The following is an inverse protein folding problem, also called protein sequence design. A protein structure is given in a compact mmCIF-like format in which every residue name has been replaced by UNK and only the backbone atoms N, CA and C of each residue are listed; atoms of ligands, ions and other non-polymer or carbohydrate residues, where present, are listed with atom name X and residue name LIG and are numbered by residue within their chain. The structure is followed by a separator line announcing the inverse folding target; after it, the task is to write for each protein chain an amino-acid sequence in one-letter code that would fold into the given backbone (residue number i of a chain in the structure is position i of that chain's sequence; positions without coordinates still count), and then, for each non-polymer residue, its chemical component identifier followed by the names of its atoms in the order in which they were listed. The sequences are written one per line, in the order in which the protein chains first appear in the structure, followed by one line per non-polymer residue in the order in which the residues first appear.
data_IF_465178283857
#
_entry.id   IF_465178283857
#
_cell.length_a   1.000
_cell.length_b   1.000
_cell.length_c   1.000
_cell.angle_alpha   90.00
_cell.angle_beta   90.00
_cell.angle_gamma   90.00
#
_symmetry.space_group_name_H-M   'P 1'
#
loop_
_entity.id
_entity.type
_entity.pdbx_description
1 polymer ?
#
# COMPACT_ATOMS: atom_id res chain seq x y z
N UNK A 1 14.72 -12.22 6.90
CA UNK A 1 13.56 -12.63 6.38
C UNK A 1 12.84 -11.12 6.56
N UNK A 2 12.92 -10.39 5.13
CA UNK A 2 12.64 -9.28 4.75
C UNK A 2 10.80 -9.04 3.83
N UNK A 3 10.36 -8.96 5.90
CA UNK A 3 8.65 -8.28 5.83
C UNK A 3 8.88 -7.34 6.31
N UNK A 4 8.24 -6.26 5.49
CA UNK A 4 7.87 -4.99 6.12
C UNK A 4 7.62 -4.90 7.51
N UNK A 5 9.09 -3.86 8.11
CA UNK A 5 9.18 -3.68 9.62
C UNK A 5 8.49 -2.76 9.77
N UNK A 6 7.66 -2.73 11.00
CA UNK A 6 6.54 -2.25 11.29
C UNK A 6 6.45 -0.55 11.16
N UNK A 7 7.64 0.03 11.10
CA UNK A 7 7.46 1.26 10.80
C UNK A 7 7.34 1.59 9.07
N UNK A 8 7.83 0.83 8.48
CA UNK A 8 7.30 0.89 6.76
C UNK A 8 5.55 0.59 6.90
N UNK A 9 5.23 -0.62 7.21
CA UNK A 9 3.85 -0.81 7.48
C UNK A 9 3.22 0.57 8.09
N UNK A 10 3.35 1.27 9.17
CA UNK A 10 2.85 2.66 9.32
C UNK A 10 2.70 3.50 8.34
N UNK A 11 4.24 3.92 7.64
CA UNK A 11 4.12 4.80 6.99
C UNK A 11 3.40 4.63 5.56
N UNK A 12 3.10 3.74 5.30
CA UNK A 12 2.49 2.93 4.06
C UNK A 12 0.81 2.73 4.28
N UNK A 13 0.62 2.92 5.85
CA UNK A 13 -1.02 3.15 6.19
C UNK A 13 -0.96 4.82 6.12
N UNK A 14 -0.46 5.51 6.89
CA UNK A 14 -0.62 6.87 6.77
C UNK A 14 -0.98 7.65 5.31
N UNK A 15 0.01 6.74 3.87
CA UNK A 15 -0.08 7.21 2.80
C UNK A 15 -1.40 7.00 2.37
N UNK A 16 -1.80 5.53 2.70
CA UNK A 16 -3.40 5.45 2.18
C UNK A 16 -3.92 5.97 2.53
N UNK A 17 -4.67 6.97 3.77
CA UNK A 17 -5.26 7.61 4.49
C UNK A 17 -5.68 8.82 3.11
N UNK A 18 -4.37 8.99 3.02
CA UNK A 18 -4.55 10.29 1.74
C UNK A 18 -4.93 10.00 0.19
N UNK A 19 -5.19 8.93 0.11
CA UNK A 19 -5.38 8.54 -1.19
C UNK A 19 -6.72 8.72 -1.60
N UNK A 20 -6.95 9.34 -2.72
CA UNK A 20 -8.36 9.13 -2.99
C UNK A 20 -9.22 8.03 -3.65
N UNK A 21 -9.98 7.72 -3.13
CA UNK A 21 -11.41 6.86 -3.39
C UNK A 21 -12.23 6.75 -4.17
N UNK A 22 -12.50 6.05 -4.68
CA UNK A 22 -12.16 4.70 -4.85
C UNK A 22 -10.66 4.50 -6.19
N UNK A 23 -10.04 3.57 -6.07
CA UNK A 23 -8.66 3.57 -6.01
C UNK A 23 -8.00 2.07 -6.58
N UNK A 24 -7.50 1.64 -7.66
CA UNK A 24 -7.14 0.41 -8.50
C UNK A 24 -6.09 0.24 -7.37
N UNK A 25 -5.53 -1.24 -7.61
CA UNK A 25 -4.17 -1.47 -7.14
C UNK A 25 -3.38 -0.70 -7.85
N UNK A 26 -3.60 -0.50 -9.42
CA UNK A 26 -2.15 -0.11 -10.16
C UNK A 26 -2.50 1.78 -9.78
N UNK A 27 -3.18 1.92 -9.14
CA UNK A 27 -3.72 3.67 -8.56
C UNK A 27 -2.86 3.92 -7.67
N UNK A 28 -3.27 2.55 -6.51
CA UNK A 28 -2.39 2.35 -5.16
C UNK A 28 -0.92 2.36 -5.50
N UNK A 29 -0.40 1.59 -6.30
CA UNK A 29 0.66 1.04 -7.09
C UNK A 29 1.44 2.38 -7.15
N UNK A 30 0.98 3.50 -7.99
CA UNK A 30 1.33 5.07 -8.33
C UNK A 30 1.46 5.53 -7.62
N UNK A 31 0.42 5.97 -7.07
CA UNK A 31 0.71 6.56 -5.49
C UNK A 31 1.81 6.34 -5.01
N UNK A 32 1.95 5.02 -3.98
CA UNK A 32 3.20 4.26 -3.61
C UNK A 32 4.82 4.63 -4.17
N UNK A 33 4.54 4.19 -5.27
CA UNK A 33 6.27 4.84 -6.12
C UNK A 33 6.35 5.61 -6.60
N UNK A 34 5.75 6.75 -6.28
CA UNK A 34 5.68 8.21 -6.25
C UNK A 34 6.27 8.73 -4.75
N UNK A 35 5.88 7.75 -3.83
CA UNK A 35 6.39 8.22 -2.63
C UNK A 35 7.68 7.50 -2.18
N UNK A 36 8.80 9.02 -2.26
CA UNK A 36 10.05 8.92 -2.09
C UNK A 36 10.93 8.51 -0.84
N UNK A 37 9.85 8.39 0.33
CA UNK A 37 10.19 8.43 1.90
C UNK A 37 9.72 6.58 1.83
N UNK A 38 8.85 5.70 1.06
CA UNK A 38 9.05 4.44 1.02
C UNK A 38 10.34 3.36 0.54
N UNK A 39 11.01 2.29 0.93
CA UNK A 39 11.51 1.56 0.36
C UNK A 39 11.08 1.24 -0.70
N UNK A 40 12.29 1.21 -1.73
CA UNK A 40 11.88 -0.10 -2.60
C UNK A 40 11.08 -1.47 -2.22
N UNK A 41 11.85 -2.34 -1.42
CA UNK A 41 11.44 -3.52 -0.97
C UNK A 41 9.90 -3.03 -0.46
N UNK A 42 9.80 -2.49 0.38
CA UNK A 42 7.90 -2.30 0.41
C UNK A 42 7.25 -1.63 -0.35
N UNK A 43 7.68 -1.31 -1.40
CA UNK A 43 7.10 -1.08 -2.23
C UNK A 43 6.37 -2.33 -3.30
N UNK A 44 7.79 -3.36 -3.35
CA UNK A 44 7.63 -4.57 -3.95
C UNK A 44 6.65 -5.59 -3.20
N UNK A 45 7.00 -5.38 -1.94
CA UNK A 45 6.16 -6.15 -0.80
C UNK A 45 4.35 -5.68 -1.29
N UNK A 46 4.18 -4.34 -1.01
CA UNK A 46 2.83 -3.74 -1.48
C UNK A 46 2.44 -4.16 -2.61
N UNK A 47 3.19 -4.24 -4.09
CA UNK A 47 2.48 -4.53 -4.92
C UNK A 47 2.50 -6.04 -5.23
N UNK A 48 3.56 -7.11 -4.74
CA UNK A 48 3.16 -8.36 -4.39
C UNK A 48 2.13 -9.18 -4.07
N UNK A 49 1.75 -8.55 -2.81
CA UNK A 49 0.69 -8.99 -1.72
C UNK A 49 -0.51 -8.59 -1.87
N UNK A 50 -0.58 -7.00 -2.66
CA UNK A 50 -1.73 -6.55 -2.77
C UNK A 50 -2.88 -7.26 -4.09
N UNK A 51 -4.23 -7.91 -3.35
CA UNK A 51 -4.53 -8.46 -4.39
C UNK A 51 -4.75 -7.57 -5.88
N UNK A 52 -5.10 -8.12 -6.57
CA UNK A 52 -5.96 -7.19 -7.92
C UNK A 52 -7.82 -6.98 -7.17
N UNK A 53 -7.65 -5.48 -7.52
CA UNK A 53 -9.26 -5.02 -7.51
C UNK A 53 -9.49 -3.10 -7.34
N UNK A 54 -10.49 -2.64 -6.94
CA UNK A 54 -10.71 -1.75 -6.67
C UNK A 54 -10.69 -1.50 -5.07
N UNK A 55 -10.25 -1.03 -4.65
CA UNK A 55 -10.64 -0.27 -2.74
C UNK A 55 -11.31 0.80 -3.04
N UNK A 56 -11.81 0.75 -1.97
CA UNK A 56 -13.19 1.74 -2.01
C UNK A 56 -12.66 2.72 -0.52
N UNK A 57 -11.83 2.42 -0.07
CA UNK A 57 -11.13 2.94 1.44
C UNK A 57 -9.77 2.47 1.70
N UNK A 58 -8.83 3.22 2.46
CA UNK A 58 -7.74 2.54 3.30
C UNK A 58 -7.58 0.96 3.47
N UNK A 59 -8.99 0.89 4.31
CA UNK A 59 -9.38 0.09 5.35
C UNK A 59 -9.83 -1.65 4.14
N UNK A 60 -10.34 -1.46 2.92
CA UNK A 60 -10.31 -2.60 2.17
C UNK A 60 -8.78 -3.08 1.81
N UNK A 61 -7.97 -1.81 1.44
CA UNK A 61 -6.63 -2.49 1.17
C UNK A 61 -5.81 -2.70 2.48
N UNK A 62 -6.03 -2.67 3.60
CA UNK A 62 -5.47 -3.15 4.50
C UNK A 62 -6.07 -4.62 4.92
N UNK A 63 -7.76 -4.80 4.83
CA UNK A 63 -7.77 -6.10 4.70
C UNK A 63 -7.87 -7.04 3.99
N UNK A 64 -7.19 -6.60 2.82
CA UNK A 64 -7.16 -7.41 1.61
C UNK A 64 -5.29 -7.75 1.36
N UNK A 65 -4.24 -6.47 2.39
CA UNK A 65 -3.06 -7.41 2.99
C UNK A 65 -2.89 -8.16 4.29
N UNK A 66 -4.55 -8.49 4.77
CA UNK A 66 -4.23 -9.29 6.04
C UNK A 66 -3.47 -8.57 7.50
N UNK A 67 -3.43 -7.08 7.20
CA UNK A 67 -3.19 -6.30 8.09
C UNK A 67 -4.07 -5.68 8.82
#
# INVERSE_FOLDING_TARGET
MGGMDMQSKKAAMDHLDHVSYPATKEELVKACDNMSDVPDADKKWFMDNLPGGTYQNSGDVRAALRM
#
